data_IF_881675892774
#
_entry.id   IF_881675892774
#
_cell.length_a   1.000
_cell.length_b   1.000
_cell.length_c   1.000
_cell.angle_alpha   90.00
_cell.angle_beta   90.00
_cell.angle_gamma   90.00
#
_symmetry.space_group_name_H-M   'P 1'
#
loop_
_entity.id
_entity.type
_entity.pdbx_description
1 polymer ?
#
# COMPACT_ATOMS: atom_id res chain seq x y z
N UNK A 1 1.19 -27.91 39.35
CA UNK A 1 2.50 -27.47 38.47
C UNK A 1 2.48 -27.07 37.54
N UNK A 2 2.57 -25.66 36.98
CA UNK A 2 2.58 -25.11 35.94
C UNK A 2 4.04 -25.41 35.19
N UNK A 3 3.52 -25.79 34.24
CA UNK A 3 4.40 -26.67 32.82
C UNK A 3 5.85 -25.27 33.00
N UNK A 4 7.09 -25.50 32.14
CA UNK A 4 8.46 -25.11 32.12
C UNK A 4 7.67 -23.75 30.79
N UNK A 5 8.23 -22.47 30.72
CA UNK A 5 8.01 -21.70 29.90
C UNK A 5 8.99 -21.66 29.26
N UNK A 6 8.81 -21.85 27.83
CA UNK A 6 8.78 -22.20 26.59
C UNK A 6 10.11 -20.51 26.04
N UNK A 7 11.08 -20.45 26.59
CA UNK A 7 12.43 -19.50 26.25
C UNK A 7 11.66 -18.80 24.79
N UNK A 8 11.24 -17.75 24.68
CA UNK A 8 11.04 -16.88 23.68
C UNK A 8 13.18 -16.94 22.68
N UNK A 9 13.31 -17.77 21.98
CA UNK A 9 14.77 -17.38 21.73
C UNK A 9 14.57 -16.65 20.63
N UNK A 10 15.27 -15.26 21.09
CA UNK A 10 15.52 -14.05 19.88
C UNK A 10 16.02 -13.80 18.47
N UNK A 11 15.08 -14.55 17.34
CA UNK A 11 15.30 -14.74 16.21
C UNK A 11 16.08 -13.36 15.62
N UNK A 12 17.32 -12.99 15.62
CA UNK A 12 18.42 -11.50 15.21
C UNK A 12 17.36 -11.22 14.21
N UNK A 13 17.54 -9.61 14.30
CA UNK A 13 16.87 -8.67 13.54
C UNK A 13 18.05 -8.48 12.67
N UNK A 14 18.00 -9.51 11.11
CA UNK A 14 18.28 -9.06 9.72
C UNK A 14 18.15 -8.08 9.05
N UNK A 15 18.52 -7.18 8.41
CA UNK A 15 18.03 -6.24 7.16
C UNK A 15 17.32 -6.98 6.53
N UNK A 16 16.38 -6.61 5.66
CA UNK A 16 16.12 -7.32 4.13
C UNK A 16 16.60 -7.36 3.72
N UNK A 17 17.75 -6.26 2.92
CA UNK A 17 19.10 -6.40 2.62
C UNK A 17 19.86 -7.49 2.76
N UNK A 18 20.13 -8.26 3.89
CA UNK A 18 20.61 -8.73 4.33
C UNK A 18 20.02 -10.67 4.62
N UNK A 19 18.99 -10.72 4.67
CA UNK A 19 17.92 -11.86 3.89
C UNK A 19 17.93 -12.23 2.61
N UNK A 20 18.06 -11.07 1.60
CA UNK A 20 18.01 -11.14 0.49
C UNK A 20 19.48 -11.78 0.05
N UNK A 21 20.61 -11.49 0.41
CA UNK A 21 22.04 -11.90 0.66
C UNK A 21 22.30 -13.48 0.98
N UNK A 22 21.59 -13.37 2.16
CA UNK A 22 22.24 -14.91 2.63
C UNK A 22 21.16 -15.82 2.25
N UNK A 23 20.50 -15.38 1.04
CA UNK A 23 19.66 -16.35 0.13
C UNK A 23 20.10 -16.77 -0.61
N UNK A 24 21.09 -16.41 -1.75
CA UNK A 24 22.58 -16.09 -2.55
C UNK A 24 23.50 -16.76 -1.99
N UNK A 25 23.61 -18.14 -1.31
CA UNK A 25 24.58 -19.00 -0.90
C UNK A 25 24.80 -19.22 -2.58
N UNK A 26 25.64 -18.80 -3.27
CA UNK A 26 26.32 -19.45 -4.27
C UNK A 26 26.82 -20.93 -4.05
N UNK A 27 25.90 -21.82 -4.07
CA UNK A 27 26.60 -23.56 -4.21
C UNK A 27 27.18 -23.21 -5.80
N UNK A 28 28.71 -23.80 -5.57
CA UNK A 28 29.56 -23.51 -6.37
C UNK A 28 29.37 -25.45 -6.92
N UNK A 29 28.77 -25.22 -8.49
CA UNK A 29 29.15 -27.01 -8.81
C UNK A 29 29.94 -26.44 -9.76
N UNK A 30 31.36 -26.33 -10.07
CA UNK A 30 32.06 -26.64 -11.57
C UNK A 30 31.76 -28.03 -12.01
N UNK A 31 31.28 -27.46 -13.47
CA UNK A 31 31.10 -28.70 -14.51
C UNK A 31 30.41 -28.23 -16.24
N UNK A 32 31.40 -27.75 -17.06
CA UNK A 32 30.70 -27.96 -18.34
C UNK A 32 30.69 -26.77 -19.50
N UNK A 33 31.64 -26.19 -19.42
CA UNK A 33 31.81 -25.38 -20.71
C UNK A 33 31.14 -25.15 -21.80
N UNK A 34 30.83 -23.74 -22.66
CA UNK A 34 30.15 -23.40 -23.42
C UNK A 34 29.24 -22.26 -23.36
N UNK A 35 30.31 -20.98 -24.47
CA UNK A 35 29.67 -20.67 -25.39
C UNK A 35 29.41 -19.13 -24.64
N UNK A 36 30.39 -18.20 -24.83
CA UNK A 36 30.42 -16.47 -24.93
C UNK A 36 29.43 -15.81 -25.56
N UNK A 37 28.38 -15.53 -25.57
CA UNK A 37 27.31 -14.70 -26.62
C UNK A 37 26.81 -13.20 -25.43
N UNK A 38 27.75 -11.93 -25.99
CA UNK A 38 27.49 -11.12 -25.80
C UNK A 38 26.35 -10.32 -26.89
N UNK A 39 25.17 -10.96 -25.53
CA UNK A 39 23.75 -9.85 -26.66
C UNK A 39 23.80 -8.78 -26.49
N UNK A 40 24.35 -8.15 -27.47
CA UNK A 40 23.51 -6.67 -27.85
C UNK A 40 22.25 -6.35 -27.44
N UNK A 41 21.29 -5.39 -26.82
CA UNK A 41 20.03 -5.13 -26.44
C UNK A 41 20.08 -4.43 -27.67
N UNK A 42 19.09 -5.22 -28.47
CA UNK A 42 18.12 -4.42 -29.75
C UNK A 42 17.07 -2.96 -28.92
N UNK A 43 17.92 -2.13 -30.02
CA UNK A 43 16.75 -0.99 -29.86
C UNK A 43 15.39 -0.87 -30.07
N UNK A 44 14.37 -1.45 -29.55
CA UNK A 44 13.26 -1.16 -30.27
C UNK A 44 12.26 -2.89 -30.03
N UNK A 45 12.40 -2.92 -28.33
CA UNK A 45 11.41 -4.45 -28.51
C UNK A 45 10.09 -3.25 -28.20
N UNK A 46 9.42 -4.09 -29.04
CA UNK A 46 7.83 -3.72 -28.93
C UNK A 46 7.20 -3.90 -28.06
N UNK A 47 6.51 -3.53 -27.18
CA UNK A 47 6.08 -3.12 -25.98
C UNK A 47 5.09 -4.50 -26.01
N UNK A 48 4.64 -5.32 -24.77
CA UNK A 48 3.72 -6.20 -24.92
C UNK A 48 2.55 -5.63 -25.08
N UNK A 49 1.66 -6.26 -25.75
CA UNK A 49 0.31 -6.32 -25.89
C UNK A 49 -0.19 -5.96 -25.02
N UNK A 50 -1.03 -4.68 -24.07
CA UNK A 50 -1.55 -4.22 -22.87
C UNK A 50 -3.13 -4.73 -23.21
N UNK A 51 -3.22 -5.87 -22.52
CA UNK A 51 -4.82 -6.02 -21.96
C UNK A 51 -5.59 -5.00 -21.43
N UNK A 52 -6.45 -4.25 -21.78
CA UNK A 52 -6.93 -2.89 -20.88
C UNK A 52 -7.86 -3.49 -20.20
N UNK A 53 -8.23 -3.42 -18.86
CA UNK A 53 -9.09 -3.80 -17.83
C UNK A 53 -10.00 -2.33 -18.46
N UNK A 54 -11.28 -2.55 -19.10
CA UNK A 54 -12.11 -1.00 -19.37
C UNK A 54 -12.93 -0.89 -17.69
N UNK A 55 -13.44 -2.19 -17.18
CA UNK A 55 -14.00 -1.69 -15.76
C UNK A 55 -13.19 -0.60 -14.80
N UNK A 56 -11.99 -0.84 -14.85
CA UNK A 56 -11.04 -0.31 -13.72
C UNK A 56 -10.71 0.96 -14.66
N UNK A 57 -10.96 1.05 -15.62
CA UNK A 57 -10.73 2.97 -16.27
C UNK A 57 -12.30 3.49 -16.41
N UNK A 58 -13.69 2.75 -16.15
CA UNK A 58 -14.80 3.59 -16.06
C UNK A 58 -14.75 3.91 -14.46
N UNK A 59 -14.29 2.95 -13.56
CA UNK A 59 -14.20 3.06 -12.30
C UNK A 59 -13.44 4.01 -11.39
N UNK A 60 -12.07 4.30 -12.06
CA UNK A 60 -11.34 5.35 -12.02
C UNK A 60 -11.71 6.60 -12.52
N UNK A 61 -11.86 6.62 -13.81
CA UNK A 61 -12.70 7.98 -14.42
C UNK A 61 -14.09 8.62 -13.68
N UNK A 62 -14.92 8.07 -13.47
CA UNK A 62 -16.09 8.11 -12.44
C UNK A 62 -15.37 8.54 -11.01
N UNK A 63 -14.27 7.94 -10.37
CA UNK A 63 -14.09 8.49 -9.08
C UNK A 63 -13.27 9.63 -9.14
N UNK A 64 -12.14 9.84 -10.06
CA UNK A 64 -11.81 11.65 -10.62
C UNK A 64 -12.74 12.26 -11.02
N UNK A 65 -13.58 12.09 -11.96
CA UNK A 65 -15.20 12.61 -12.19
C UNK A 65 -15.42 13.66 -10.93
N UNK A 66 -15.82 12.99 -10.00
CA UNK A 66 -16.61 12.82 -8.49
C UNK A 66 -15.24 13.83 -7.88
N UNK A 67 -14.09 13.78 -8.13
CA UNK A 67 -13.20 14.72 -7.22
C UNK A 67 -13.31 15.71 -8.03
N UNK A 68 -13.39 15.90 -9.17
CA UNK A 68 -13.62 17.43 -9.42
C UNK A 68 -14.46 17.87 -9.41
N UNK A 69 -15.35 17.49 -9.45
CA UNK A 69 -17.29 18.28 -9.31
C UNK A 69 -17.03 18.50 -7.69
N UNK A 70 -16.16 18.34 -6.43
CA UNK A 70 -16.20 18.26 -5.72
C UNK A 70 -15.66 19.51 -5.06
N UNK A 71 -14.83 19.73 -5.87
CA UNK A 71 -13.67 20.85 -5.96
C UNK A 71 -14.94 22.20 -6.46
N UNK A 72 -15.94 21.92 -7.35
CA UNK A 72 -16.85 22.93 -7.30
C UNK A 72 -17.77 23.21 -6.43
N UNK A 73 -18.23 22.22 -5.24
CA UNK A 73 -18.36 22.31 -4.07
C UNK A 73 -18.23 23.24 -2.57
N UNK A 74 -16.43 22.85 -2.89
CA UNK A 74 -15.96 23.60 -1.66
C UNK A 74 -16.36 24.79 -1.17
N UNK A 75 -16.29 25.71 -2.51
CA UNK A 75 -16.40 27.24 -2.01
C UNK A 75 -18.47 27.72 -1.49
N UNK A 76 -19.01 26.27 -1.48
CA UNK A 76 -20.54 26.26 -1.14
C UNK A 76 -20.46 25.76 0.40
N UNK A 77 -19.48 25.29 1.24
CA UNK A 77 -19.21 25.02 2.24
C UNK A 77 -19.62 25.90 3.19
N UNK A 78 -19.79 25.87 4.88
CA UNK A 78 -20.16 26.62 5.51
C UNK A 78 -18.87 27.87 5.58
N UNK A 79 -19.14 29.07 5.34
CA UNK A 79 -17.94 29.48 6.59
C UNK A 79 -16.58 29.14 7.70
N UNK A 80 -17.73 28.58 8.22
CA UNK A 80 -16.50 27.92 9.72
C UNK A 80 -15.49 26.85 9.12
N UNK A 81 -16.24 26.36 7.89
CA UNK A 81 -15.31 25.13 7.94
C UNK A 81 -14.23 25.43 6.94
N UNK A 82 -14.38 27.02 6.57
CA UNK A 82 -13.23 27.74 5.90
C UNK A 82 -12.22 27.92 6.38
N UNK A 83 -12.90 28.78 7.57
CA UNK A 83 -12.22 29.95 8.90
C UNK A 83 -11.48 28.67 10.24
N UNK A 84 -12.08 27.92 10.07
CA UNK A 84 -11.40 26.63 10.76
C UNK A 84 -10.24 25.83 10.44
N UNK A 85 -10.02 25.77 8.59
CA UNK A 85 -8.94 25.20 7.74
C UNK A 85 -7.84 26.26 7.95
N UNK A 86 -7.83 27.30 7.66
CA UNK A 86 -6.86 28.64 7.83
C UNK A 86 -6.66 28.54 9.38
N UNK A 87 -7.21 28.32 10.29
CA UNK A 87 -6.61 27.67 11.69
C UNK A 87 -6.12 27.27 12.13
N UNK A 88 -6.19 25.82 11.57
CA UNK A 88 -5.82 24.47 11.93
C UNK A 88 -4.38 24.62 11.17
N UNK A 89 -3.89 25.15 9.97
CA UNK A 89 -2.75 25.03 9.27
C UNK A 89 -2.26 26.04 10.05
N UNK A 90 -2.90 27.10 10.62
CA UNK A 90 -1.88 28.38 11.07
C UNK A 90 -1.70 27.94 12.75
N UNK A 91 -2.21 27.33 13.50
CA UNK A 91 -1.88 26.31 14.76
C UNK A 91 -0.44 25.10 14.25
N UNK A 92 -0.70 25.03 13.32
CA UNK A 92 0.57 23.34 12.70
C UNK A 92 1.65 24.13 13.12
N UNK A 93 1.74 25.00 12.68
CA UNK A 93 3.37 26.22 12.53
C UNK A 93 3.54 26.47 14.08
N UNK A 94 2.61 26.57 14.73
CA UNK A 94 2.98 27.17 16.31
C UNK A 94 2.97 25.82 17.24
N UNK A 95 3.32 25.16 17.74
CA UNK A 95 4.11 24.77 18.84
C UNK A 95 2.76 23.61 19.82
N UNK A 96 2.20 22.48 19.46
CA UNK A 96 2.52 21.48 20.96
C UNK A 96 3.07 22.52 22.49
N UNK A 97 1.75 22.64 22.74
CA UNK A 97 1.72 23.34 23.74
C UNK A 97 0.14 23.14 24.54
N UNK A 98 -0.04 22.42 25.81
CA UNK A 98 -0.78 22.23 26.47
C UNK A 98 -1.86 22.41 26.76
N UNK A 99 -3.00 21.35 27.09
CA UNK A 99 -4.06 21.37 28.16
C UNK A 99 -5.05 22.02 27.85
N UNK A 100 -6.19 21.33 28.64
CA UNK A 100 -7.74 22.03 28.50
C UNK A 100 -8.88 22.68 28.05
N UNK A 101 -9.76 21.96 27.03
CA UNK A 101 -10.78 22.38 27.47
C UNK A 101 -12.03 21.11 26.76
N UNK A 102 -12.67 20.51 27.94
CA UNK A 102 -14.12 20.26 27.89
C UNK A 102 -15.14 20.57 27.88
N UNK A 103 -16.08 21.02 27.00
CA UNK A 103 -17.49 20.77 26.68
C UNK A 103 -17.91 21.52 25.79
N UNK A 104 -19.48 21.04 25.48
CA UNK A 104 -20.69 21.36 24.88
C UNK A 104 -20.56 21.24 22.93
N UNK A 105 -20.75 19.62 23.10
CA UNK A 105 -21.49 19.74 22.02
C UNK A 105 -22.44 18.39 22.15
N UNK A 106 -23.40 18.30 22.80
CA UNK A 106 -24.66 17.46 22.76
C UNK A 106 -25.29 17.93 22.23
N UNK A 107 -26.52 17.48 21.74
CA UNK A 107 -27.55 17.56 20.83
C UNK A 107 -27.64 18.52 19.37
N UNK A 108 -27.44 17.51 18.51
CA UNK A 108 -27.53 17.55 16.87
C UNK A 108 -27.72 16.20 16.41
N UNK A 109 -28.53 15.65 15.99
CA UNK A 109 -28.99 14.38 15.34
C UNK A 109 -29.15 14.69 13.98
N UNK A 110 -28.73 14.55 12.88
CA UNK A 110 -29.28 14.71 11.20
C UNK A 110 -28.26 16.04 10.87
N UNK A 111 -27.50 15.68 10.61
CA UNK A 111 -26.53 15.17 9.15
C UNK A 111 -25.63 15.15 9.57
N UNK A 112 -24.99 14.17 8.17
CA UNK A 112 -23.26 13.80 7.99
C UNK A 112 -22.73 15.49 7.20
N UNK A 113 -22.56 16.22 8.14
CA UNK A 113 -21.32 17.33 7.85
C UNK A 113 -20.33 16.86 7.91
N UNK A 114 -19.83 16.31 6.74
CA UNK A 114 -18.83 16.07 6.75
C UNK A 114 -17.91 16.78 6.86
N UNK A 115 -17.52 17.64 8.53
CA UNK A 115 -16.64 18.32 9.10
C UNK A 115 -15.44 18.25 8.53
N UNK A 116 -14.67 19.07 8.12
CA UNK A 116 -12.96 19.22 7.37
C UNK A 116 -11.90 18.35 7.64
N UNK A 117 -12.24 18.89 9.43
CA UNK A 117 -11.54 18.19 10.42
C UNK A 117 -11.20 16.47 10.28
N UNK A 118 -12.54 15.98 9.90
CA UNK A 118 -12.37 14.56 9.95
C UNK A 118 -12.67 13.87 8.61
N UNK A 119 -12.67 14.80 7.39
CA UNK A 119 -11.72 14.33 6.15
C UNK A 119 -10.51 14.70 5.93
N UNK A 120 -9.73 15.44 6.58
CA UNK A 120 -8.65 15.87 6.96
C UNK A 120 -7.67 14.90 7.77
N UNK A 121 -8.28 14.16 8.95
CA UNK A 121 -7.79 13.40 9.88
C UNK A 121 -8.29 11.85 9.49
N UNK A 122 -8.97 11.64 8.33
CA UNK A 122 -9.35 10.52 7.76
C UNK A 122 -7.82 10.43 6.60
N UNK A 123 -7.43 11.45 6.10
CA UNK A 123 -6.86 11.47 5.01
C UNK A 123 -5.07 11.35 5.91
N UNK A 124 -4.62 11.60 7.34
CA UNK A 124 -3.65 11.52 7.78
C UNK A 124 -3.66 10.22 8.09
N UNK A 125 -4.67 9.50 8.96
CA UNK A 125 -4.67 7.62 9.13
C UNK A 125 -4.35 7.16 8.20
N UNK A 126 -5.44 7.18 6.90
CA UNK A 126 -4.97 6.45 5.81
C UNK A 126 -3.33 6.22 5.17
N UNK A 127 -2.93 7.44 5.06
CA UNK A 127 -1.64 8.09 4.97
C UNK A 127 -0.98 7.30 5.86
N UNK A 128 -1.03 6.88 7.22
CA UNK A 128 -0.55 6.63 7.95
C UNK A 128 -0.43 4.72 7.77
N UNK A 129 -1.33 4.42 7.91
CA UNK A 129 -1.50 2.90 7.41
C UNK A 129 -1.28 2.18 6.42
N UNK A 130 -0.78 3.13 5.45
CA UNK A 130 -0.03 2.98 4.08
C UNK A 130 1.58 2.91 4.37
N UNK A 131 2.21 4.42 4.54
CA UNK A 131 3.18 4.42 5.18
C UNK A 131 3.53 3.99 6.52
N UNK A 132 3.43 4.07 7.59
CA UNK A 132 3.90 3.10 8.74
C UNK A 132 3.57 1.58 8.36
N UNK A 133 2.06 1.19 8.27
CA UNK A 133 1.53 0.24 7.91
C UNK A 133 2.36 -0.70 6.86
N UNK A 134 1.52 -0.64 5.90
CA UNK A 134 1.69 -1.73 4.56
C UNK A 134 3.18 -1.68 3.72
N UNK A 135 3.96 -0.45 3.73
CA UNK A 135 4.95 -0.20 3.78
C UNK A 135 6.30 -0.32 4.45
N UNK A 136 6.45 0.26 5.51
CA UNK A 136 7.85 0.07 6.38
C UNK A 136 6.92 -1.35 7.17
N UNK A 137 6.45 -1.74 7.66
CA UNK A 137 6.04 -2.71 8.60
C UNK A 137 5.96 -3.93 8.01
N UNK A 138 4.94 -4.14 7.03
CA UNK A 138 4.55 -5.55 6.44
C UNK A 138 5.62 -5.54 4.92
N UNK A 139 5.77 -4.80 4.08
CA UNK A 139 6.50 -4.32 3.05
C UNK A 139 7.93 -4.97 3.61
N UNK A 140 8.73 -3.64 4.66
CA UNK A 140 10.34 -3.89 4.94
C UNK A 140 10.45 -4.29 6.01
N UNK A 141 9.59 -4.82 6.76
CA UNK A 141 10.24 -5.17 8.34
C UNK A 141 10.99 -4.30 8.61
N UNK A 142 11.10 -2.94 8.66
CA UNK A 142 12.08 -2.01 9.52
C UNK A 142 11.38 -2.06 10.67
N UNK A 143 10.52 -2.05 11.64
CA UNK A 143 10.31 -2.01 12.47
C UNK A 143 9.33 -3.50 13.44
N UNK A 144 9.28 -4.20 14.41
CA UNK A 144 8.49 -5.32 15.00
C UNK A 144 7.11 -4.16 15.89
N UNK A 145 5.78 -4.12 15.82
CA UNK A 145 5.06 -3.94 16.29
C UNK A 145 3.93 -5.31 16.92
N UNK A 146 3.34 -4.31 17.94
CA UNK A 146 2.65 -5.55 19.17
C UNK A 146 1.24 -5.70 18.47
N UNK A 147 0.30 -6.35 18.77
CA UNK A 147 -1.00 -6.77 18.45
C UNK A 147 -1.80 -5.30 17.87
N UNK A 148 -1.66 -4.64 19.14
CA UNK A 148 -2.90 -3.34 18.97
C UNK A 148 -2.10 -2.28 17.98
N UNK A 149 -1.41 -2.31 18.01
CA UNK A 149 -0.16 -1.10 16.93
C UNK A 149 -0.42 -1.94 15.25
N UNK A 150 -0.45 -3.27 15.17
CA UNK A 150 -1.07 -4.05 14.19
C UNK A 150 -2.35 -3.75 13.65
N UNK A 151 -3.29 -3.98 14.68
CA UNK A 151 -4.71 -4.18 14.51
C UNK A 151 -5.17 -2.71 13.72
N UNK A 152 -4.40 -1.97 14.70
CA UNK A 152 -4.68 -0.14 14.24
C UNK A 152 -4.54 -0.01 12.74
N UNK A 153 -2.66 -0.09 13.02
CA UNK A 153 -2.79 -0.02 11.54
C UNK A 153 -3.37 -0.53 9.86
N UNK A 154 -3.47 -1.99 10.12
CA UNK A 154 -4.61 -2.73 9.43
C UNK A 154 -6.05 -2.14 9.15
N UNK A 155 -6.51 -1.62 10.13
CA UNK A 155 -7.88 -0.89 10.40
C UNK A 155 -7.66 0.68 9.02
N UNK A 156 -6.81 1.13 9.49
CA UNK A 156 -6.37 2.05 8.78
C UNK A 156 -5.83 1.93 7.00
N UNK A 157 -4.91 1.15 7.24
CA UNK A 157 -4.71 0.89 5.71
C UNK A 157 -5.78 -0.25 5.13
N UNK A 158 -7.27 -0.33 5.44
CA UNK A 158 -8.47 -0.75 5.06
C UNK A 158 -9.37 0.07 4.93
N UNK A 159 -8.81 1.49 5.20
CA UNK A 159 -9.69 2.94 4.40
C UNK A 159 -9.00 3.30 3.51
N UNK A 160 -7.75 3.06 3.48
CA UNK A 160 -6.93 4.03 2.13
C UNK A 160 -7.00 3.29 0.95
N UNK A 161 -8.34 1.56 1.17
CA UNK A 161 -8.63 1.30 -0.52
C UNK A 161 -7.72 0.37 -1.68
N UNK A 162 -5.98 0.75 -1.09
CA UNK A 162 -5.11 0.46 -1.83
C UNK A 162 -4.91 -1.56 -1.99
N UNK A 163 -5.83 -2.15 -1.79
CA UNK A 163 -5.92 -3.70 -2.18
C UNK A 163 -5.57 -3.90 -0.74
N UNK A 164 -5.53 -5.14 -0.19
CA UNK A 164 -5.12 -5.96 0.78
C UNK A 164 -3.98 -5.84 1.18
N UNK A 165 -3.57 -5.86 2.55
CA UNK A 165 -2.24 -5.60 3.44
C UNK A 165 -1.21 -6.56 2.18
N UNK A 166 -1.85 -8.06 2.04
CA UNK A 166 -0.96 -8.80 1.36
C UNK A 166 -0.34 -8.61 0.00
N UNK A 167 -1.14 -8.27 -1.09
CA UNK A 167 -1.59 -8.08 -2.27
C UNK A 167 -0.51 -7.12 -2.44
N UNK A 168 -0.60 -5.75 -1.62
CA UNK A 168 0.27 -4.22 -1.35
C UNK A 168 1.53 -4.90 -1.11
N UNK A 169 1.85 -5.70 -0.21
CA UNK A 169 3.20 -5.66 0.19
C UNK A 169 3.57 -6.93 -1.04
N UNK A 170 3.00 -7.74 -1.29
CA UNK A 170 3.86 -8.72 -2.10
C UNK A 170 4.48 -7.54 -3.46
N UNK A 171 3.48 -6.88 -4.13
CA UNK A 171 3.73 -6.15 -5.50
C UNK A 171 4.91 -5.01 -5.02
N UNK A 172 4.58 -4.68 -3.73
CA UNK A 172 5.59 -3.60 -3.46
C UNK A 172 7.15 -4.10 -3.56
N UNK A 173 7.18 -5.45 -3.00
CA UNK A 173 8.57 -6.35 -2.92
C UNK A 173 8.70 -6.78 -4.20
N UNK A 174 7.90 -7.12 -5.01
CA UNK A 174 8.45 -7.12 -6.29
C UNK A 174 9.05 -6.17 -7.36
N UNK A 175 8.50 -4.82 -7.18
CA UNK A 175 8.93 -3.25 -7.53
C UNK A 175 10.50 -3.45 -6.99
N UNK A 176 10.25 -3.32 -5.42
CA UNK A 176 12.06 -3.24 -5.30
C UNK A 176 12.87 -4.35 -5.63
N UNK A 177 12.50 -5.48 -5.77
CA UNK A 177 13.38 -6.27 -6.33
C UNK A 177 13.62 -6.15 -7.66
N UNK A 178 12.80 -5.97 -8.91
CA UNK A 178 13.35 -6.03 -9.60
C UNK A 178 12.40 -4.69 -10.57
N UNK A 179 12.78 -3.12 -10.18
CA UNK A 179 12.66 -1.98 -10.43
C UNK A 179 13.21 -1.80 -11.75
N UNK A 180 12.19 -1.17 -12.64
CA UNK A 180 13.28 -0.18 -14.29
C UNK A 180 13.00 -2.00 -14.89
N UNK A 181 12.49 -2.95 -14.83
CA UNK A 181 12.19 -4.55 -15.65
C UNK A 181 10.89 -4.52 -15.81
N UNK A 182 10.53 -5.49 -16.75
CA UNK A 182 9.01 -6.09 -17.37
C UNK A 182 8.30 -6.88 -15.51
N UNK A 183 9.34 -7.21 -14.90
CA UNK A 183 8.59 -7.63 -13.61
C UNK A 183 7.89 -6.91 -12.80
N UNK A 184 8.79 -5.26 -13.02
CA UNK A 184 8.39 -4.39 -12.11
C UNK A 184 6.51 -4.04 -12.16
N UNK A 185 5.70 -3.96 -10.98
CA UNK A 185 4.09 -3.70 -11.46
C UNK A 185 4.17 -2.53 -12.28
N UNK A 186 5.11 -0.97 -11.55
CA UNK A 186 4.83 0.02 -12.12
C UNK A 186 5.93 0.86 -13.01
N UNK A 187 6.21 -0.17 -13.55
CA UNK A 187 7.77 0.15 -14.34
C UNK A 187 7.82 1.94 -14.95
N UNK A 188 8.73 2.61 -14.25
CA UNK A 188 8.66 3.63 -15.24
C UNK A 188 9.04 4.34 -16.23
N UNK A 189 10.28 2.95 -16.70
CA UNK A 189 10.27 3.06 -18.41
C UNK A 189 9.55 3.16 -19.30
N UNK A 190 8.12 2.58 -18.96
CA UNK A 190 6.88 2.90 -20.03
C UNK A 190 6.29 4.07 -20.10
N UNK A 191 6.65 4.95 -18.92
CA UNK A 191 6.46 6.63 -18.89
C UNK A 191 5.54 6.39 -18.26
N UNK A 192 5.63 8.13 -17.24
CA UNK A 192 4.74 8.57 -16.37
C UNK A 192 3.37 8.70 -16.26
N UNK A 193 2.88 8.01 -17.40
CA UNK A 193 1.39 7.78 -16.91
C UNK A 193 1.38 6.14 -17.15
N UNK A 194 1.78 5.53 -17.19
CA UNK A 194 1.71 4.21 -17.17
C UNK A 194 2.14 3.97 -15.18
N UNK A 195 3.33 4.80 -15.03
CA UNK A 195 3.80 4.37 -13.21
C UNK A 195 2.74 4.82 -12.40
N UNK A 196 1.70 5.94 -12.98
CA UNK A 196 1.05 6.83 -12.15
C UNK A 196 -0.15 6.16 -11.65
N UNK A 197 -0.57 5.81 -12.85
CA UNK A 197 -2.08 5.25 -12.86
C UNK A 197 -2.87 4.30 -14.10
N UNK A 198 -1.61 4.26 -14.99
CA UNK A 198 -1.99 3.25 -15.99
C UNK A 198 -1.79 1.87 -15.67
N UNK A 199 -0.79 1.73 -14.69
CA UNK A 199 -0.68 -0.17 -14.93
C UNK A 199 -1.68 -0.77 -14.36
N UNK A 200 -3.19 -0.03 -13.28
CA UNK A 200 -4.02 -0.06 -12.91
C UNK A 200 -5.06 -0.49 -13.69
N UNK A 201 -4.98 -0.25 -15.60
CA UNK A 201 -6.05 0.16 -16.50
C UNK A 201 -5.37 -1.13 -17.31
N UNK A 202 -4.23 -1.62 -16.89
CA UNK A 202 -4.19 -2.76 -17.57
C UNK A 202 -3.73 -4.62 -17.21
N UNK A 203 -3.78 -5.60 -17.50
CA UNK A 203 -3.32 -7.06 -16.80
C UNK A 203 -1.86 -6.95 -16.57
N UNK A 204 -1.23 -6.93 -15.20
CA UNK A 204 -0.30 -7.22 -14.69
C UNK A 204 0.72 -8.31 -16.01
N UNK A 205 1.75 -7.93 -16.07
CA UNK A 205 2.43 -8.47 -16.83
C UNK A 205 3.19 -9.70 -16.35
N UNK A 206 3.14 -10.93 -17.39
CA UNK A 206 3.57 -12.28 -16.98
C UNK A 206 4.81 -12.61 -15.64
N UNK A 207 5.86 -11.33 -16.21
CA UNK A 207 7.26 -11.51 -15.29
C UNK A 207 6.71 -11.28 -13.88
N UNK A 208 5.66 -9.94 -13.82
CA UNK A 208 5.36 -9.64 -12.21
C UNK A 208 4.23 -10.56 -11.59
N UNK A 209 3.60 -11.60 -12.13
CA UNK A 209 3.57 -12.58 -11.73
C UNK A 209 3.91 -13.75 -10.93
N UNK A 210 5.27 -14.51 -12.21
CA UNK A 210 6.06 -15.36 -12.12
C UNK A 210 7.01 -14.88 -11.19
N UNK A 211 7.60 -13.70 -11.05
CA UNK A 211 8.67 -13.15 -10.30
C UNK A 211 7.96 -13.18 -8.64
N UNK A 212 7.03 -12.71 -8.42
CA UNK A 212 5.82 -12.30 -7.41
C UNK A 212 5.76 -14.19 -7.22
N UNK A 213 5.40 -14.74 -7.50
CA UNK A 213 5.40 -16.12 -7.10
C UNK A 213 6.74 -16.51 -6.26
N UNK A 214 8.03 -16.37 -6.67
CA UNK A 214 9.25 -16.36 -6.71
C UNK A 214 9.29 -15.52 -4.97
N UNK A 215 9.12 -15.23 -4.49
CA UNK A 215 9.48 -13.84 -3.41
C UNK A 215 8.49 -14.50 -1.78
N UNK A 216 9.34 -14.54 -1.26
CA UNK A 216 9.19 -15.30 0.86
C UNK A 216 8.19 -14.06 0.95
N UNK A 217 6.56 -14.76 1.22
CA UNK A 217 5.75 -14.12 1.69
C UNK A 217 5.34 -14.90 2.95
N UNK A 218 6.12 -15.80 3.52
CA UNK A 218 6.09 -16.24 4.53
C UNK A 218 5.64 -15.94 5.81
N UNK A 219 6.05 -14.98 5.75
CA UNK A 219 5.83 -14.02 7.25
C UNK A 219 4.49 -13.58 6.83
N UNK A 220 4.23 -12.67 5.95
CA UNK A 220 2.64 -12.24 5.86
C UNK A 220 1.63 -13.34 5.88
N UNK A 221 1.62 -14.18 5.28
CA UNK A 221 0.94 -15.38 5.39
C UNK A 221 1.01 -15.99 6.97
N UNK A 222 2.04 -15.80 7.79
CA UNK A 222 2.10 -16.15 9.36
C UNK A 222 1.13 -14.94 10.55
N UNK A 223 1.05 -13.90 9.49
CA UNK A 223 0.25 -12.60 10.16
C UNK A 223 -1.32 -12.99 10.59
N UNK A 224 -1.76 -13.22 11.42
CA UNK A 224 -2.92 -13.34 11.91
C UNK A 224 -3.86 -12.26 11.08
N UNK A 225 -3.85 -11.23 11.59
CA UNK A 225 -4.12 -9.56 11.47
C UNK A 225 -4.35 -9.57 9.89
N UNK A 226 -3.10 -9.75 9.18
CA UNK A 226 -2.72 -9.65 7.67
C UNK A 226 -4.20 -10.90 7.01
N UNK A 227 -3.82 -12.04 7.57
CA UNK A 227 -4.99 -13.03 7.37
C UNK A 227 -6.11 -12.62 7.16
N UNK A 228 -6.97 -11.81 8.77
CA UNK A 228 -8.34 -11.67 8.89
C UNK A 228 -8.81 -10.42 7.55
N UNK A 229 -7.62 -9.64 8.06
CA UNK A 229 -7.79 -8.21 6.78
C UNK A 229 -8.21 -9.18 5.13
N UNK A 230 -7.14 -10.21 4.72
CA UNK A 230 -7.65 -10.22 3.45
C UNK A 230 -8.64 -11.59 3.75
N UNK A 231 -9.11 -12.11 4.41
CA UNK A 231 -10.31 -12.74 4.43
C UNK A 231 -11.82 -11.95 4.37
N UNK A 232 -11.75 -11.06 5.29
CA UNK A 232 -12.58 -9.82 5.02
C UNK A 232 -12.67 -8.89 4.27
N UNK A 233 -11.72 -8.75 3.37
CA UNK A 233 -10.96 -7.48 1.93
C UNK A 233 -12.16 -8.26 0.83
N UNK A 234 -11.88 -9.87 1.45
CA UNK A 234 -12.21 -10.65 0.08
C UNK A 234 -13.62 -10.69 -0.38
N UNK A 235 -14.23 -10.95 1.15
CA UNK A 235 -15.83 -11.27 1.15
C UNK A 235 -16.37 -9.85 1.07
N UNK A 236 -16.05 -8.43 1.46
CA UNK A 236 -16.35 -7.27 1.42
C UNK A 236 -16.63 -6.84 0.10
N UNK A 237 -17.76 -5.75 -0.11
CA UNK A 237 -17.55 -4.56 -0.89
C UNK A 237 -16.64 -4.36 -2.07
N UNK A 238 -15.66 -4.26 -1.63
CA UNK A 238 -14.38 -3.70 -2.00
C UNK A 238 -13.89 -4.60 -3.23
N UNK A 239 -14.12 -5.93 -2.95
CA UNK A 239 -14.09 -6.57 -4.22
C UNK A 239 -15.20 -7.19 -5.44
N UNK A 240 -16.13 -6.38 -5.19
CA UNK A 240 -17.29 -5.96 -5.94
C UNK A 240 -17.68 -4.88 -6.79
N UNK A 241 -17.32 -4.20 -6.12
CA UNK A 241 -16.51 -3.07 -6.52
C UNK A 241 -15.35 -2.09 -7.10
N UNK A 242 -14.28 -2.23 -6.57
CA UNK A 242 -13.03 -1.94 -7.07
C UNK A 242 -11.82 -3.48 -6.75
N UNK A 243 -11.78 -4.46 -7.26
CA UNK A 243 -10.81 -5.05 -7.36
C UNK A 243 -9.93 -4.50 -8.43
N UNK A 244 -9.07 -3.70 -7.46
CA UNK A 244 -8.33 -2.96 -8.41
C UNK A 244 -7.05 -4.05 -8.99
N UNK A 245 -6.87 -4.58 -8.55
CA UNK A 245 -5.62 -5.61 -8.70
C UNK A 245 -5.81 -7.42 -8.94
N UNK A 246 -7.06 -7.47 -8.55
CA UNK A 246 -7.09 -9.15 -8.52
C UNK A 246 -7.54 -9.92 -10.27
N UNK A 247 -5.92 -10.20 -10.38
CA UNK A 247 -6.42 -10.76 -11.62
C UNK A 247 -4.95 -11.76 -11.91
#
# INVERSE_FOLDING_TARGET
>A
MPGPAVDAEKVPFRSAKEEIRAGVGVEGSEGGGGGGGGGRERPGARGHPQDIVWRNVFLMSLLHLAAVYSLVLIPKAQPLTLLWDKAVALLQIRGWVGDKRRRLTLLCPRSVDCDPNTAYFCFLLTALGVTAGAHRLWSHRSYKAKLPLRIFLAAANSMAFQNDIFEWSRDHRVHHKYSETDADPHNARRGFFFSHIGWLFVRKHRDVIEKGRKLDVTDLLADPVVRFQRKTSTNSLSNTVLPMTSF
#
